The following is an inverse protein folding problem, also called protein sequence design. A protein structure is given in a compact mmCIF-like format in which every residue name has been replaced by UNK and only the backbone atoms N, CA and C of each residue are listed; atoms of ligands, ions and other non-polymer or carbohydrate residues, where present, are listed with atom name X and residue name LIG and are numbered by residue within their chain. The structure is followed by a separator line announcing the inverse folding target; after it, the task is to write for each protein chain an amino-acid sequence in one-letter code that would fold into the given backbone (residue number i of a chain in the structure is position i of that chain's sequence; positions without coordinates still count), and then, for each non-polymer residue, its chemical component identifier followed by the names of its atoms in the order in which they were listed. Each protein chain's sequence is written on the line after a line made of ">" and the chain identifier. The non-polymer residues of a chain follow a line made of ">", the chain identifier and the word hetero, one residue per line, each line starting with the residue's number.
data_IF_295609807820
#
_entry.id   IF_295609807820
#
_cell.length_a   1.000
_cell.length_b   1.000
_cell.length_c   1.000
_cell.angle_alpha   90.00
_cell.angle_beta   90.00
_cell.angle_gamma   90.00
#
_symmetry.space_group_name_H-M   'P 1'
#
loop_
_entity.id
_entity.type
_entity.pdbx_description
1 polymer ?
#
# COMPACT_ATOMS: atom_id res chain seq x y z
N UNK A 1 4.89 -20.97 -12.76
CA UNK A 1 4.00 -20.40 -12.38
C UNK A 1 4.73 -19.55 -11.22
N UNK A 2 4.70 -18.36 -11.81
CA UNK A 2 5.29 -17.33 -10.76
C UNK A 2 4.70 -16.92 -9.31
N UNK A 3 4.79 -17.36 -8.26
CA UNK A 3 4.14 -16.80 -6.76
C UNK A 3 3.33 -15.63 -7.58
N UNK A 4 2.28 -15.56 -7.28
CA UNK A 4 1.46 -14.15 -7.52
C UNK A 4 1.11 -13.61 -5.99
N UNK A 5 2.67 -13.34 -5.38
CA UNK A 5 2.10 -13.32 -4.40
C UNK A 5 1.36 -11.81 -3.67
N UNK A 6 0.84 -10.99 -5.35
CA UNK A 6 0.22 -10.13 -5.23
C UNK A 6 -1.53 -10.03 -4.58
N UNK A 7 -1.91 -11.59 -4.89
CA UNK A 7 -3.09 -12.21 -4.80
C UNK A 7 -3.16 -12.63 -3.72
N UNK A 8 -2.41 -12.41 -3.00
CA UNK A 8 -1.90 -12.97 -1.11
C UNK A 8 -2.22 -11.44 -0.31
N UNK A 9 -2.20 -10.38 -0.89
CA UNK A 9 -2.10 -8.68 -0.66
C UNK A 9 -3.76 -8.78 -0.59
N UNK A 10 -4.35 -8.32 0.58
CA UNK A 10 -5.69 -7.80 1.27
C UNK A 10 -5.72 -6.02 1.15
N UNK A 11 -6.26 -5.36 0.61
CA UNK A 11 -6.08 -3.66 0.10
C UNK A 11 -7.22 -2.67 1.09
N UNK A 12 -7.17 -2.08 2.03
CA UNK A 12 -8.12 -1.43 2.55
C UNK A 12 -7.67 0.11 2.02
N UNK A 13 -8.55 0.87 1.75
CA UNK A 13 -8.86 2.23 1.49
C UNK A 13 -9.71 3.05 2.46
N UNK A 14 -8.77 4.10 3.48
CA UNK A 14 -8.84 4.95 4.00
C UNK A 14 -8.75 6.44 4.08
N UNK A 15 -9.81 7.26 4.82
CA UNK A 15 -9.97 8.58 4.51
C UNK A 15 -8.21 8.91 5.09
N UNK A 16 -7.66 9.54 4.13
CA UNK A 16 -6.08 9.87 4.56
C UNK A 16 -5.93 11.33 6.05
N UNK A 17 -5.32 10.97 6.93
CA UNK A 17 -5.74 12.05 7.65
C UNK A 17 -5.16 13.66 7.40
N UNK A 18 -4.44 13.44 6.47
CA UNK A 18 -3.70 14.87 5.27
C UNK A 18 -4.78 15.38 4.77
N UNK A 19 -5.87 16.02 5.61
CA UNK A 19 -7.17 17.15 5.37
C UNK A 19 -6.08 18.36 5.04
N UNK A 20 -5.32 19.20 4.17
CA UNK A 20 -5.22 20.19 4.10
C UNK A 20 -5.36 20.93 2.77
N UNK A 21 -6.78 20.19 2.59
CA UNK A 21 -7.57 20.85 0.91
C UNK A 21 -9.18 21.25 1.35
N UNK A 22 -9.45 22.28 0.40
CA UNK A 22 -11.02 22.39 0.64
C UNK A 22 -11.81 21.17 0.12
N UNK A 23 -13.09 21.22 0.76
CA UNK A 23 -14.61 20.25 0.34
C UNK A 23 -14.59 20.14 -1.34
N UNK A 24 -14.08 20.46 -2.08
CA UNK A 24 -14.67 20.70 -3.66
C UNK A 24 -13.79 19.46 -4.16
N UNK A 25 -12.53 19.06 -3.74
CA UNK A 25 -11.76 17.87 -4.54
C UNK A 25 -12.07 16.53 -3.98
N UNK A 26 -13.14 16.74 -2.75
CA UNK A 26 -12.85 15.39 -2.11
C UNK A 26 -11.55 15.05 -1.01
N UNK A 27 -11.66 14.03 -0.11
CA UNK A 27 -10.93 13.83 0.82
C UNK A 27 -10.05 12.81 0.00
N UNK A 28 -8.46 12.75 -0.03
CA UNK A 28 -7.27 11.93 -0.51
C UNK A 28 -7.75 10.69 0.25
N UNK A 29 -7.82 9.90 -1.05
CA UNK A 29 -7.95 8.35 -0.03
C UNK A 29 -6.52 7.90 0.07
N UNK A 30 -6.19 7.20 1.27
CA UNK A 30 -4.60 6.22 1.30
C UNK A 30 -4.98 4.63 1.26
N UNK A 31 -4.03 4.21 1.10
CA UNK A 31 -4.19 2.75 0.78
C UNK A 31 -3.06 2.67 1.43
N UNK A 32 -3.69 1.45 2.34
CA UNK A 32 -3.25 0.66 3.50
C UNK A 32 -3.32 -1.34 2.71
N UNK A 33 -1.85 -1.20 2.45
CA UNK A 33 -2.33 -2.95 1.47
C UNK A 33 -1.57 -3.84 3.12
N UNK A 34 -1.86 -5.32 2.94
CA UNK A 34 -1.74 -6.40 3.93
C UNK A 34 -0.92 -7.39 3.35
N UNK A 35 -0.09 -8.30 3.23
CA UNK A 35 0.03 -8.97 3.07
C UNK A 35 -0.02 -10.36 3.76
N UNK A 36 -0.84 -10.99 3.88
CA UNK A 36 -1.24 -11.47 5.08
C UNK A 36 0.06 -12.92 5.52
N UNK A 37 0.60 -13.63 4.56
CA UNK A 37 0.91 -14.61 4.61
C UNK A 37 2.10 -14.47 5.60
N UNK A 38 2.91 -12.97 5.68
CA UNK A 38 4.12 -12.73 6.39
C UNK A 38 3.94 -11.54 7.59
N UNK A 39 2.49 -11.17 7.26
CA UNK A 39 2.12 -10.27 8.48
C UNK A 39 2.76 -8.58 8.09
N UNK A 40 3.05 -8.72 6.53
CA UNK A 40 3.79 -7.74 6.30
C UNK A 40 2.75 -6.17 6.01
N UNK A 41 2.58 -4.91 6.35
CA UNK A 41 2.06 -4.15 6.06
C UNK A 41 2.26 -2.65 4.89
N UNK A 42 2.11 -2.41 4.29
CA UNK A 42 2.72 -1.39 3.60
C UNK A 42 1.53 0.33 3.82
N UNK A 43 1.69 1.32 3.74
CA UNK A 43 0.61 2.36 3.69
C UNK A 43 1.48 3.40 2.94
N UNK A 44 0.63 3.81 1.76
CA UNK A 44 0.91 5.02 0.98
C UNK A 44 -0.46 5.75 1.05
N UNK A 45 -0.39 7.27 1.23
CA UNK A 45 -1.28 8.73 0.83
C UNK A 45 -0.49 9.67 0.46
N UNK A 46 0.87 9.53 -0.04
CA UNK A 46 1.42 10.41 -0.57
C UNK A 46 0.78 10.93 -2.39
N UNK A 47 0.21 10.14 -2.60
CA UNK A 47 -0.27 10.19 -4.16
C UNK A 47 -1.69 10.81 -4.21
N UNK A 48 -2.03 11.89 -5.26
CA UNK A 48 -3.64 11.92 -5.48
C UNK A 48 -4.18 11.07 -5.78
N UNK A 49 -3.78 9.69 -6.28
CA UNK A 49 -4.66 8.84 -7.68
C UNK A 49 -4.20 7.50 -6.19
N UNK A 50 -5.48 7.15 -6.11
CA UNK A 50 -5.34 5.70 -5.43
C UNK A 50 -4.60 4.86 -6.11
N UNK A 51 -4.81 4.95 -7.44
CA UNK A 51 -4.15 4.00 -8.14
C UNK A 51 -2.72 3.87 -8.20
N UNK A 52 -1.98 5.27 -8.28
CA UNK A 52 -0.72 5.45 -7.82
C UNK A 52 -0.21 4.57 -6.58
N UNK A 53 -1.30 4.92 -5.45
CA UNK A 53 -0.70 4.80 -4.08
C UNK A 53 -0.85 3.46 -4.07
N UNK A 54 -1.85 2.62 -4.49
CA UNK A 54 -1.37 0.83 -4.59
C UNK A 54 -0.29 0.48 -4.98
N UNK A 55 0.12 1.21 -6.55
CA UNK A 55 1.14 0.56 -6.61
C UNK A 55 2.60 0.66 -6.39
N UNK A 56 2.47 1.95 -5.04
CA UNK A 56 3.58 1.95 -4.52
C UNK A 56 3.40 0.88 -3.37
N UNK A 57 2.58 0.49 -2.73
CA UNK A 57 2.40 -0.41 -1.78
C UNK A 57 2.74 -1.67 -2.21
N UNK A 58 2.45 -1.90 -3.15
CA UNK A 58 3.05 -3.11 -3.84
C UNK A 58 4.73 -3.41 -4.34
N UNK A 59 5.60 -1.85 -4.51
CA UNK A 59 6.66 -1.84 -4.24
C UNK A 59 7.08 -2.02 -3.12
N UNK A 60 6.78 -1.09 -2.03
CA UNK A 60 7.21 -1.68 -0.34
C UNK A 60 7.02 -2.88 -0.60
N UNK A 61 5.69 -3.81 -0.27
CA UNK A 61 5.88 -5.19 0.12
C UNK A 61 7.00 -5.87 -0.86
N UNK A 62 6.98 -5.56 -1.98
CA UNK A 62 8.04 -6.65 -2.86
C UNK A 62 9.53 -6.51 -2.34
N UNK A 63 9.97 -5.09 -2.01
CA UNK A 63 10.98 -4.98 -1.33
C UNK A 63 11.52 -5.53 -0.11
N UNK A 64 10.26 -5.72 0.65
CA UNK A 64 10.20 -6.03 2.23
C UNK A 64 10.39 -7.39 1.91
N UNK A 65 9.18 -8.32 1.36
CA UNK A 65 9.84 -10.13 1.09
C UNK A 65 11.05 -9.84 0.34
N UNK A 66 11.61 -9.06 -0.43
CA UNK A 66 13.02 -9.29 -1.46
C UNK A 66 13.97 -9.23 -0.13
N UNK A 67 13.82 -8.45 0.70
CA UNK A 67 15.03 -8.15 1.91
C UNK A 67 14.84 -9.26 3.19
N UNK A 68 13.47 -9.47 3.83
CA UNK A 68 13.12 -10.49 4.91
C UNK A 68 14.44 -11.31 4.55
N UNK A 69 14.85 -12.09 3.93
CA UNK A 69 15.78 -13.48 4.10
C UNK A 69 17.17 -12.59 3.93
N UNK A 70 17.55 -11.65 4.07
CA UNK A 70 19.16 -11.35 4.09
C UNK A 70 18.86 -10.52 5.24
N UNK A 71 18.40 -10.12 5.92
CA UNK A 71 18.78 -9.49 7.22
C UNK A 71 18.75 -10.77 8.57
N UNK A 72 19.29 -12.08 8.25
CA UNK A 72 19.80 -12.99 9.51
C UNK A 72 21.07 -13.28 9.58
#
# INVERSE_FOLDING_TARGET
>A
MTDDWRSECKTEIYDSQYNRGGQHVGTPKGIKMTHEKYGLTAISEGARSQHFNRMICFDMIEIALTYKDKIR
#
